data_IF_708656855771
#
_entry.id   IF_708656855771
#
_cell.length_a   1.000
_cell.length_b   1.000
_cell.length_c   1.000
_cell.angle_alpha   90.00
_cell.angle_beta   90.00
_cell.angle_gamma   90.00
#
_symmetry.space_group_name_H-M   'P 1'
#
loop_
_entity.id
_entity.type
_entity.pdbx_description
1 polymer ?
#
# COMPACT_ATOMS: atom_id res chain seq x y z
N UNK A 1 -25.54 -15.34 -2.57
CA UNK A 1 -24.16 -15.24 -1.49
C UNK A 1 -22.63 -14.99 -2.64
N UNK A 2 -22.76 -15.40 -4.03
CA UNK A 2 -21.88 -14.71 -5.05
C UNK A 2 -21.83 -12.93 -5.07
N UNK A 3 -22.99 -12.82 -5.09
CA UNK A 3 -22.96 -11.62 -5.21
C UNK A 3 -22.62 -10.22 -4.50
N UNK A 4 -22.74 -10.47 -3.09
CA UNK A 4 -22.67 -9.44 -2.52
C UNK A 4 -20.52 -9.89 -2.42
N UNK A 5 -20.30 -10.63 -2.88
CA UNK A 5 -19.24 -11.14 -2.64
C UNK A 5 -18.23 -10.28 -3.94
N UNK A 6 -18.52 -10.42 -5.23
CA UNK A 6 -18.43 -9.71 -6.20
C UNK A 6 -18.34 -8.28 -6.07
N UNK A 7 -19.65 -7.91 -5.28
CA UNK A 7 -19.66 -6.01 -4.84
C UNK A 7 -18.42 -5.71 -3.95
N UNK A 8 -18.11 -6.78 -2.59
CA UNK A 8 -16.92 -6.00 -1.94
C UNK A 8 -15.62 -6.34 -2.37
N UNK A 9 -15.61 -7.13 -3.55
CA UNK A 9 -14.49 -6.87 -4.47
C UNK A 9 -14.38 -5.61 -5.45
N UNK A 10 -15.18 -5.11 -5.97
CA UNK A 10 -15.01 -3.89 -6.68
C UNK A 10 -14.92 -3.20 -5.30
N UNK A 11 -15.36 -2.77 -4.36
CA UNK A 11 -15.30 -2.12 -3.47
C UNK A 11 -14.10 -2.27 -2.89
N UNK A 12 -13.13 -3.16 -2.98
CA UNK A 12 -11.77 -3.67 -1.94
C UNK A 12 -11.00 -2.75 -3.39
N UNK A 13 -11.12 -3.55 -4.36
CA UNK A 13 -10.15 -2.59 -5.47
C UNK A 13 -10.04 -0.72 -5.85
N UNK A 14 -11.19 -0.53 -5.52
CA UNK A 14 -10.94 1.34 -5.45
C UNK A 14 -10.83 1.89 -3.93
N UNK A 15 -10.25 0.63 -3.00
CA UNK A 15 -9.64 1.39 -1.86
C UNK A 15 -8.42 0.93 -1.66
N UNK A 16 -8.39 -0.01 -2.51
CA UNK A 16 -6.51 -0.46 -2.55
C UNK A 16 -5.84 0.23 -3.48
N UNK A 17 -6.00 1.23 -4.58
CA UNK A 17 -5.81 1.90 -5.69
C UNK A 17 -4.43 2.15 -5.14
N UNK A 18 -3.41 1.86 -5.42
CA UNK A 18 -1.66 2.57 -4.76
C UNK A 18 -2.30 4.09 -5.02
N UNK A 19 -2.31 4.65 -5.59
CA UNK A 19 -2.97 6.36 -6.12
C UNK A 19 -3.78 6.89 -5.07
N UNK A 20 -4.28 6.23 -4.05
CA UNK A 20 -5.11 6.20 -2.88
C UNK A 20 -4.02 6.48 -1.70
N UNK A 21 -3.86 5.53 -1.37
CA UNK A 21 -2.54 5.73 -0.80
C UNK A 21 -1.49 5.83 -0.31
N UNK A 22 -1.04 6.83 -1.74
CA UNK A 22 0.04 7.69 -1.19
C UNK A 22 -0.41 9.23 -1.32
N UNK A 23 -1.94 9.26 -1.62
CA UNK A 23 -2.13 10.54 -1.74
C UNK A 23 -2.64 10.73 -0.37
N UNK A 24 -2.73 9.75 0.78
CA UNK A 24 -3.53 9.89 2.13
C UNK A 24 -1.59 9.72 2.59
N UNK A 25 -1.09 9.08 2.24
CA UNK A 25 0.38 9.05 2.98
C UNK A 25 1.34 10.73 2.85
N UNK A 26 1.39 10.97 1.76
CA UNK A 26 1.31 12.01 1.40
C UNK A 26 0.85 13.80 2.05
N UNK A 27 -0.35 13.48 1.46
CA UNK A 27 -1.03 15.00 2.09
C UNK A 27 -1.66 14.94 3.45
N UNK A 28 -1.75 13.77 3.97
CA UNK A 28 -2.31 13.39 5.59
C UNK A 28 -1.13 13.07 6.79
N UNK A 29 -0.56 12.23 6.27
CA UNK A 29 0.87 11.74 7.23
C UNK A 29 2.23 12.45 6.69
N UNK A 30 2.12 13.33 5.55
CA UNK A 30 3.41 13.62 5.57
C UNK A 30 4.69 12.91 5.31
N UNK A 31 4.24 11.95 4.60
CA UNK A 31 5.42 10.78 4.31
C UNK A 31 6.32 11.43 3.26
N UNK A 32 7.30 10.65 2.73
CA UNK A 32 8.45 11.21 2.16
C UNK A 32 9.03 10.01 1.65
N UNK A 33 9.16 9.23 0.23
CA UNK A 33 10.04 8.13 0.29
C UNK A 33 11.72 8.87 0.80
N UNK A 34 11.95 7.58 1.91
CA UNK A 34 13.75 7.57 2.31
C UNK A 34 14.65 7.46 0.87
N UNK A 35 15.54 8.69 1.03
CA UNK A 35 16.26 8.76 0.13
C UNK A 35 17.53 7.70 0.41
N UNK A 36 17.85 7.24 -0.91
CA UNK A 36 18.92 5.69 -0.86
C UNK A 36 19.54 5.31 0.01
N UNK A 37 20.35 6.36 0.65
CA UNK A 37 21.42 5.54 1.97
C UNK A 37 20.35 6.05 3.66
N UNK A 38 19.08 5.72 3.16
CA UNK A 38 18.50 5.03 4.61
C UNK A 38 17.63 4.27 4.40
N UNK A 39 17.65 3.27 2.92
CA UNK A 39 17.28 2.10 2.95
C UNK A 39 17.92 0.98 3.60
N UNK A 40 17.27 0.14 4.31
CA UNK A 40 18.56 -1.00 4.21
C UNK A 40 17.86 -2.17 3.94
N UNK A 41 18.76 -3.29 2.90
CA UNK A 41 17.62 -4.18 2.76
C UNK A 41 18.71 -5.47 3.82
N UNK A 42 17.78 -6.24 4.53
CA UNK A 42 17.65 -7.15 5.33
C UNK A 42 17.82 -8.50 4.71
N UNK A 43 19.11 -9.05 4.48
CA UNK A 43 19.05 -10.56 3.92
C UNK A 43 18.76 -11.52 4.79
N UNK A 44 17.53 -12.41 4.73
CA UNK A 44 17.07 -13.23 5.68
C UNK A 44 18.45 -14.37 5.61
N UNK A 45 18.87 -14.14 6.67
CA UNK A 45 20.42 -15.42 6.92
C UNK A 45 20.31 -16.67 6.71
N UNK A 46 20.41 -17.36 5.56
CA UNK A 46 20.37 -18.85 4.98
C UNK A 46 21.00 -19.52 5.92
N UNK A 47 20.23 -20.04 7.26
CA UNK A 47 20.68 -21.26 7.52
C UNK A 47 20.47 -23.01 6.62
#
# INVERSE_FOLDING_TARGET
>A
YEVEFGQLQIEQSTWAMPARMEKIAREQLHMQLPGTGRVQVLDRDRR
#
